data_IF_940676283010
#
_entry.id   IF_940676283010
#
_cell.length_a   1.000
_cell.length_b   1.000
_cell.length_c   1.000
_cell.angle_alpha   90.00
_cell.angle_beta   90.00
_cell.angle_gamma   90.00
#
_symmetry.space_group_name_H-M   'P 1'
#
loop_
_entity.id
_entity.type
_entity.pdbx_description
1 polymer ?
#
# COMPACT_ATOMS: atom_id res chain seq x y z
N UNK A 1 13.10 13.75 -31.14
CA UNK A 1 12.21 13.48 -29.97
C UNK A 1 12.22 14.53 -28.98
N UNK A 2 11.25 14.58 -28.80
CA UNK A 2 11.14 16.26 -27.30
C UNK A 2 11.31 15.07 -26.24
N UNK A 3 11.26 15.58 -24.99
CA UNK A 3 10.93 14.94 -23.84
C UNK A 3 9.41 14.34 -23.65
N UNK A 4 8.83 14.96 -23.69
CA UNK A 4 7.38 15.10 -23.77
C UNK A 4 6.87 14.08 -24.91
N UNK A 5 7.51 13.69 -25.79
CA UNK A 5 7.07 12.50 -26.58
C UNK A 5 7.78 10.96 -26.16
N UNK A 6 8.19 10.85 -24.92
CA UNK A 6 8.71 10.14 -24.47
C UNK A 6 7.83 9.08 -23.51
N UNK A 7 7.37 8.07 -23.75
CA UNK A 7 6.98 7.08 -22.42
C UNK A 7 7.68 6.58 -21.73
N UNK A 8 8.03 6.47 -20.44
CA UNK A 8 8.88 6.31 -19.47
C UNK A 8 8.34 5.06 -18.55
N UNK A 9 6.89 4.60 -19.27
CA UNK A 9 6.42 3.43 -18.35
C UNK A 9 7.61 2.26 -18.59
N UNK A 10 7.37 1.57 -16.98
CA UNK A 10 7.88 0.05 -16.99
C UNK A 10 7.19 -0.54 -16.19
N UNK A 11 7.65 -1.61 -15.71
CA UNK A 11 7.32 -2.84 -14.85
C UNK A 11 8.09 -3.44 -13.92
N UNK A 12 7.92 -3.59 -13.02
CA UNK A 12 8.80 -4.22 -11.67
C UNK A 12 8.42 -5.52 -11.46
N UNK A 13 7.25 -6.00 -11.58
CA UNK A 13 7.02 -7.64 -11.87
C UNK A 13 5.85 -7.36 -13.74
N UNK A 14 5.17 -8.38 -13.67
CA UNK A 14 4.65 -8.85 -15.26
C UNK A 14 3.23 -7.71 -14.70
N UNK A 15 2.87 -7.86 -13.78
CA UNK A 15 1.18 -6.98 -13.23
C UNK A 15 1.63 -5.73 -12.46
N UNK A 16 3.11 -5.53 -12.32
CA UNK A 16 3.19 -4.06 -11.42
C UNK A 16 3.53 -3.47 -12.34
N UNK A 17 3.30 -1.96 -12.60
CA UNK A 17 3.57 -1.13 -13.83
C UNK A 17 4.07 0.15 -12.70
N UNK A 18 4.93 0.69 -13.03
CA UNK A 18 5.39 1.90 -13.06
C UNK A 18 5.16 2.84 -13.92
N UNK A 19 4.68 3.93 -13.65
CA UNK A 19 4.64 5.76 -14.69
C UNK A 19 6.09 6.04 -14.45
N UNK A 20 6.73 6.00 -13.11
CA UNK A 20 8.00 6.38 -12.95
C UNK A 20 8.85 5.46 -12.67
N UNK A 21 9.95 4.83 -13.32
CA UNK A 21 10.70 3.59 -13.29
C UNK A 21 11.72 3.72 -12.34
N UNK A 22 11.42 4.22 -11.14
CA UNK A 22 11.97 4.34 -9.52
C UNK A 22 11.78 3.92 -8.31
N UNK A 23 12.49 3.13 -8.09
CA UNK A 23 12.21 2.44 -6.85
C UNK A 23 13.27 3.26 -5.91
N UNK A 24 12.41 3.78 -4.07
CA UNK A 24 13.58 4.17 -3.12
C UNK A 24 14.15 3.02 -2.59
N UNK A 25 15.75 3.54 -2.57
CA UNK A 25 16.03 2.15 -1.57
C UNK A 25 15.57 1.75 -0.08
N UNK A 26 15.82 0.41 -0.23
CA UNK A 26 15.23 -0.09 1.46
C UNK A 26 16.00 -0.04 2.57
N UNK A 27 16.61 1.47 2.58
CA UNK A 27 17.75 1.77 3.69
C UNK A 27 17.24 2.53 4.61
N UNK A 28 17.51 2.89 5.85
CA UNK A 28 17.28 3.27 6.99
C UNK A 28 17.27 4.97 6.62
N UNK A 29 16.69 5.79 7.15
CA UNK A 29 16.76 7.18 7.04
C UNK A 29 16.15 7.24 5.64
N UNK A 30 16.17 6.69 4.94
CA UNK A 30 16.04 6.97 3.34
C UNK A 30 14.54 5.99 2.92
N UNK A 31 14.28 5.46 3.34
CA UNK A 31 12.30 5.07 3.09
C UNK A 31 11.54 4.36 3.64
N UNK A 32 10.80 5.43 4.83
CA UNK A 32 9.52 5.18 5.63
C UNK A 32 8.30 5.26 5.12
N UNK A 33 7.25 5.28 5.73
CA UNK A 33 6.31 5.49 4.94
C UNK A 33 6.10 7.03 4.36
N UNK A 34 6.43 7.90 4.76
CA UNK A 34 6.73 9.39 3.54
C UNK A 34 7.22 9.06 2.78
N UNK A 35 8.23 9.03 2.69
CA UNK A 35 8.82 8.34 1.00
C UNK A 35 8.28 7.77 0.78
N UNK A 36 8.08 6.44 1.01
CA UNK A 36 6.75 5.02 0.34
C UNK A 36 5.76 5.93 -0.23
N UNK A 37 5.25 6.94 0.17
CA UNK A 37 4.15 7.89 0.22
C UNK A 37 4.51 8.75 -1.66
N UNK A 38 5.48 9.60 -1.12
CA UNK A 38 5.87 10.48 -1.86
C UNK A 38 6.20 10.00 -3.64
N UNK A 39 6.96 8.65 -2.90
CA UNK A 39 7.60 8.11 -4.42
C UNK A 39 6.19 7.22 -5.31
N UNK A 40 5.19 6.82 -4.80
CA UNK A 40 3.95 6.51 -5.12
C UNK A 40 2.85 7.09 -5.90
N UNK A 41 2.89 8.26 -5.48
CA UNK A 41 1.73 9.71 -5.75
C UNK A 41 3.16 10.35 -7.10
N UNK A 42 4.32 10.29 -7.10
CA UNK A 42 5.07 10.98 -8.30
C UNK A 42 5.04 9.50 -8.95
N UNK A 43 4.44 8.22 -8.97
CA UNK A 43 4.69 7.25 -10.35
C UNK A 43 5.82 6.07 -10.01
N UNK A 44 6.72 6.13 -9.08
CA UNK A 44 7.41 5.00 -8.59
C UNK A 44 7.15 4.30 -7.33
N UNK A 45 8.04 3.74 -6.14
CA UNK A 45 7.72 2.46 -5.69
C UNK A 45 8.52 2.83 -4.76
N UNK A 46 8.20 2.99 -2.79
CA UNK A 46 9.23 3.02 -1.98
C UNK A 46 9.27 1.26 -2.02
N UNK A 47 10.44 1.41 -1.57
CA UNK A 47 11.26 0.02 -0.50
C UNK A 47 10.75 0.19 0.59
N UNK A 48 10.09 -0.25 1.67
CA UNK A 48 10.04 0.36 3.22
C UNK A 48 11.62 -0.27 3.83
N UNK A 49 12.03 0.18 4.73
CA UNK A 49 13.43 -0.76 5.04
C UNK A 49 13.28 -1.79 6.28
N UNK A 50 13.87 -3.10 6.39
CA UNK A 50 13.51 -3.72 7.49
C UNK A 50 14.63 -3.22 8.92
N UNK A 51 14.98 -2.36 8.69
CA UNK A 51 15.64 -1.93 10.43
C UNK A 51 14.43 -1.50 11.33
N UNK A 52 13.46 -2.00 11.69
CA UNK A 52 12.34 -2.06 12.10
C UNK A 52 11.64 -3.23 12.79
N UNK A 53 11.14 -3.17 14.03
CA UNK A 53 10.24 -4.75 14.50
C UNK A 53 9.13 -5.04 13.00
N UNK A 54 8.65 -6.23 12.80
CA UNK A 54 7.71 -6.55 11.82
C UNK A 54 6.87 -5.96 12.20
N UNK A 55 6.33 -5.74 13.33
CA UNK A 55 5.43 -4.68 13.51
C UNK A 55 5.08 -3.10 13.02
N UNK A 56 5.87 -2.77 14.04
CA UNK A 56 6.59 -1.40 12.94
C UNK A 56 6.61 -1.16 11.52
N UNK A 57 7.06 -2.37 10.75
CA UNK A 57 7.00 -2.09 9.26
C UNK A 57 5.76 -2.32 8.93
N UNK A 58 4.89 -3.54 9.51
CA UNK A 58 3.60 -3.33 8.93
C UNK A 58 2.85 -2.31 9.23
N UNK A 59 3.21 -1.46 10.30
CA UNK A 59 2.30 -0.29 10.34
C UNK A 59 2.28 0.71 9.17
N UNK A 60 4.03 0.68 8.82
CA UNK A 60 4.26 1.69 8.09
C UNK A 60 3.52 0.93 6.70
N UNK A 61 3.64 0.06 6.12
CA UNK A 61 2.72 -0.87 5.27
C UNK A 61 1.27 0.13 5.09
N UNK A 62 0.55 -0.43 6.03
CA UNK A 62 -0.37 0.24 6.43
C UNK A 62 -0.73 1.06 6.43
N UNK A 63 -0.08 2.56 6.93
CA UNK A 63 -0.14 4.01 6.60
C UNK A 63 -0.35 4.28 4.69
N UNK A 64 0.78 4.04 4.44
CA UNK A 64 0.74 3.49 2.89
C UNK A 64 -0.34 3.27 2.41
N UNK A 65 -1.14 2.34 2.82
CA UNK A 65 -2.15 2.07 1.80
C UNK A 65 -3.42 2.67 2.33
N UNK A 66 -3.54 2.93 3.80
CA UNK A 66 -4.66 4.08 3.39
C UNK A 66 -4.33 5.25 3.43
N UNK A 67 -3.28 6.00 3.11
CA UNK A 67 -2.96 7.31 2.54
C UNK A 67 -3.74 7.30 1.30
N UNK A 68 -4.96 8.15 1.31
CA UNK A 68 -6.09 9.16 0.42
C UNK A 68 -5.66 8.38 -1.12
N UNK A 69 -6.62 7.04 -0.55
CA UNK A 69 -6.94 6.49 -2.11
C UNK A 69 -8.00 6.94 -2.53
N UNK A 70 -8.77 7.79 -3.34
CA UNK A 70 -9.39 8.41 -4.19
C UNK A 70 -11.15 7.85 -3.30
N UNK A 71 -11.08 6.49 -3.54
CA UNK A 71 -12.22 5.43 -2.43
C UNK A 71 -10.90 5.13 -1.18
N UNK A 72 -11.77 5.24 0.03
CA UNK A 72 -11.43 4.13 0.78
C UNK A 72 -12.34 2.74 1.21
N UNK A 73 -11.34 1.99 0.66
CA UNK A 73 -12.30 0.50 0.96
C UNK A 73 -12.02 0.11 2.24
N UNK A 74 -12.99 -1.16 2.45
CA UNK A 74 -13.16 -1.11 4.30
C UNK A 74 -13.12 0.42 4.63
N UNK A 75 -13.84 1.23 4.86
CA UNK A 75 -13.44 2.60 5.65
C UNK A 75 -13.82 1.65 7.67
N UNK A 76 -13.52 2.33 8.30
CA UNK A 76 -13.44 2.37 10.03
C UNK A 76 -14.80 2.69 10.17
N UNK A 77 -15.77 1.91 10.60
CA UNK A 77 -17.30 2.19 10.98
C UNK A 77 -17.04 1.80 12.65
N UNK A 78 -18.03 2.35 13.06
CA UNK A 78 -18.72 1.97 14.41
C UNK A 78 -20.38 2.10 14.79
N UNK A 79 -20.97 1.68 15.69
CA UNK A 79 -22.25 0.74 15.99
C UNK A 79 -23.23 2.02 16.09
N UNK A 80 -24.28 2.02 16.04
CA UNK A 80 -25.29 2.67 16.52
C UNK A 80 -25.38 3.50 18.08
N UNK A 81 -25.18 1.55 18.89
CA UNK A 81 -24.78 2.10 20.28
C UNK A 81 -24.04 2.14 21.03
N UNK A 82 -22.79 2.92 20.06
CA UNK A 82 -21.28 3.49 20.29
C UNK A 82 -21.58 4.55 21.45
N UNK A 83 -20.76 4.98 21.83
CA UNK A 83 -20.35 6.32 22.28
C UNK A 83 -19.71 7.97 21.94
N UNK A 84 -20.46 8.58 21.76
CA UNK A 84 -19.32 9.92 21.20
C UNK A 84 -18.09 10.22 21.59
N UNK A 85 -17.54 9.19 22.50
CA UNK A 85 -16.29 9.33 23.31
C UNK A 85 -15.59 8.64 22.84
N UNK A 86 -16.14 6.99 22.20
CA UNK A 86 -15.75 5.55 21.12
C UNK A 86 -15.18 6.86 19.72
N UNK A 87 -15.75 7.02 18.97
CA UNK A 87 -16.36 8.12 17.85
C UNK A 87 -15.11 9.05 18.12
N UNK A 88 -14.65 9.77 18.89
CA UNK A 88 -13.63 10.71 18.97
C UNK A 88 -12.86 9.78 19.02
N UNK A 89 -12.43 9.02 19.84
CA UNK A 89 -11.16 7.99 20.26
C UNK A 89 -10.69 7.47 18.38
N UNK A 90 -11.84 7.09 17.74
CA UNK A 90 -11.73 6.68 16.39
C UNK A 90 -11.01 7.96 15.55
N UNK A 91 -11.60 8.94 15.64
CA UNK A 91 -11.37 10.16 14.80
C UNK A 91 -10.27 10.84 14.98
N UNK A 92 -9.36 10.59 16.30
CA UNK A 92 -8.09 10.68 16.59
C UNK A 92 -7.00 9.64 16.23
N UNK A 93 -7.59 8.60 16.15
CA UNK A 93 -6.22 7.50 15.87
C UNK A 93 -6.18 7.25 14.70
N UNK A 94 -7.49 7.49 13.80
CA UNK A 94 -7.05 6.98 12.16
C UNK A 94 -6.88 8.48 11.57
N UNK A 95 -7.18 9.71 12.32
CA UNK A 95 -7.73 11.29 11.68
C UNK A 95 -8.23 11.12 10.66
N UNK A 96 -9.63 10.71 10.88
CA UNK A 96 -10.74 10.82 10.28
C UNK A 96 -12.09 11.82 10.88
N UNK A 97 -12.84 12.22 9.68
CA UNK A 97 -13.42 13.64 9.45
C UNK A 97 -14.89 12.67 9.96
N UNK A 98 -15.14 12.08 9.92
CA UNK A 98 -16.37 11.06 9.37
C UNK A 98 -16.31 9.78 9.04
N UNK A 99 -17.31 8.69 10.13
CA UNK A 99 -17.30 7.72 10.41
C UNK A 99 -19.10 6.85 9.81
N UNK A 100 -18.81 5.94 9.12
CA UNK A 100 -19.87 5.36 8.72
C UNK A 100 -20.67 4.56 9.55
N UNK A 101 -21.58 4.35 9.73
CA UNK A 101 -22.38 3.65 10.90
C UNK A 101 -23.03 2.85 10.72
N UNK A 102 -22.55 1.63 11.02
CA UNK A 102 -22.94 0.12 10.63
C UNK A 102 -23.66 -0.64 11.72
N UNK A 103 -24.87 -1.08 10.85
CA UNK A 103 -25.82 -1.91 12.36
C UNK A 103 -25.59 -2.68 13.37
N UNK A 104 -23.84 -3.77 12.67
CA UNK A 104 -23.54 -4.55 14.05
C UNK A 104 -21.59 -3.93 14.33
N UNK A 105 -21.71 -2.63 13.96
CA UNK A 105 -20.05 -1.71 14.15
C UNK A 105 -19.37 -1.61 15.22
N UNK A 106 -20.52 -2.14 16.49
CA UNK A 106 -19.95 -2.01 17.63
C UNK A 106 -19.28 -0.94 18.51
N UNK A 107 -18.06 -0.83 19.00
CA UNK A 107 -17.47 0.49 19.37
C UNK A 107 -16.14 1.02 18.26
N UNK A 108 -16.31 -0.19 17.11
CA UNK A 108 -15.43 1.04 16.24
C UNK A 108 -14.68 -0.71 15.42
N UNK A 109 -14.48 -0.32 14.32
CA UNK A 109 -13.22 -1.07 13.48
C UNK A 109 -13.72 -1.26 11.92
N UNK A 110 -12.92 -2.17 11.57
CA UNK A 110 -13.57 -2.30 10.08
C UNK A 110 -14.46 -3.50 9.69
N UNK A 111 -15.97 -3.13 10.04
CA UNK A 111 -16.89 -4.02 9.62
C UNK A 111 -17.68 -3.72 8.51
N UNK A 112 -17.50 -4.40 7.67
CA UNK A 112 -18.90 -4.25 6.76
C UNK A 112 -20.41 -5.10 7.12
N UNK A 113 -20.86 -4.12 7.45
CA UNK A 113 -22.10 -4.36 7.71
C UNK A 113 -23.29 -3.15 7.22
N UNK A 114 -24.61 -3.59 7.51
CA UNK A 114 -25.62 -2.43 6.97
C UNK A 114 -25.56 -1.34 7.13
N UNK A 115 -25.48 -0.24 6.27
CA UNK A 115 -25.10 0.97 6.48
C UNK A 115 -26.32 1.21 6.85
N UNK A 116 -26.85 2.47 8.33
CA UNK A 116 -27.62 2.73 8.86
C UNK A 116 -27.34 4.60 9.15
N UNK A 117 -26.21 4.92 9.00
CA UNK A 117 -26.14 6.52 9.20
C UNK A 117 -24.68 6.86 8.62
N UNK A 118 -24.12 8.01 9.04
CA UNK A 118 -22.89 8.77 8.84
C UNK A 118 -22.55 9.62 10.32
N UNK A 119 -21.66 9.54 11.08
CA UNK A 119 -21.52 10.70 11.89
C UNK A 119 -20.14 11.44 10.98
N UNK A 120 -20.22 12.76 11.64
CA UNK A 120 -19.00 13.35 10.63
C UNK A 120 -19.30 14.87 11.69
N UNK A 121 -17.76 15.31 11.55
CA UNK A 121 -17.63 16.28 12.39
C UNK A 121 -18.47 17.42 12.62
N UNK A 122 -19.65 17.75 11.97
CA UNK A 122 -20.64 18.66 11.65
C UNK A 122 -21.73 18.16 12.81
N UNK A 123 -22.37 16.85 12.42
CA UNK A 123 -23.06 16.21 13.75
C UNK A 123 -22.59 16.15 14.74
N UNK A 124 -21.48 16.13 15.60
CA UNK A 124 -20.59 16.62 16.81
C UNK A 124 -20.04 17.66 17.44
N UNK A 125 -20.20 18.90 16.19
CA UNK A 125 -19.72 20.32 16.62
C UNK A 125 -19.70 21.02 17.77
N UNK A 126 -21.30 20.53 18.20
CA UNK A 126 -22.33 21.03 19.60
C UNK A 126 -22.25 20.04 21.08
N UNK A 127 -22.20 18.61 20.35
CA UNK A 127 -22.05 17.97 21.20
C UNK A 127 -21.35 18.15 22.49
N UNK A 128 -22.10 18.06 23.86
CA UNK A 128 -21.02 18.37 24.72
C UNK A 128 -21.16 17.10 25.67
N UNK A 129 -21.84 16.31 25.73
CA UNK A 129 -21.69 14.88 26.60
C UNK A 129 -21.19 13.84 25.70
N UNK A 130 -20.32 13.17 26.14
CA UNK A 130 -19.52 12.00 25.54
C UNK A 130 -20.03 10.74 25.25
N UNK A 131 -20.99 11.20 26.45
CA UNK A 131 -22.22 9.52 26.52
C UNK A 131 -23.18 9.51 25.59
N UNK A 132 -23.51 10.30 24.81
CA UNK A 132 -24.22 10.36 23.71
C UNK A 132 -24.24 9.39 22.79
N UNK A 133 -25.48 8.26 22.51
CA UNK A 133 -25.09 7.41 21.38
C UNK A 133 -25.13 8.02 20.21
N UNK A 134 -24.15 7.23 18.96
CA UNK A 134 -23.97 7.55 18.26
C UNK A 134 -25.27 7.67 17.34
N UNK A 135 -26.58 7.09 17.75
CA UNK A 135 -27.82 6.73 17.26
C UNK A 135 -28.23 8.07 17.39
N UNK A 136 -28.13 8.67 18.24
CA UNK A 136 -29.07 10.31 18.35
C UNK A 136 -27.94 11.33 18.18
N UNK A 137 -26.91 10.91 17.27
CA UNK A 137 -25.96 12.15 16.99
C UNK A 137 -26.46 12.08 15.10
N UNK A 138 -26.21 10.63 14.79
CA UNK A 138 -26.04 10.19 13.37
C UNK A 138 -27.13 10.89 12.32
N UNK A 139 -26.22 11.32 11.17
CA UNK A 139 -27.69 11.71 9.96
C UNK A 139 -27.70 10.19 9.50
N UNK A 140 -29.07 10.06 9.27
CA UNK A 140 -29.67 9.20 9.45
C UNK A 140 -30.54 8.67 7.89
N UNK A 141 -30.86 9.32 7.88
CA UNK A 141 -32.49 10.45 6.94
C UNK A 141 -31.40 10.77 5.31
N UNK A 142 -31.83 10.92 4.19
CA UNK A 142 -31.48 11.13 3.12
C UNK A 142 -29.65 10.61 2.82
N UNK A 143 -29.54 9.86 3.10
CA UNK A 143 -28.56 9.25 2.84
C UNK A 143 -27.71 9.09 1.49
N UNK A 144 -26.92 10.02 1.16
CA UNK A 144 -26.45 9.74 -0.42
C UNK A 144 -25.28 8.72 -0.39
N UNK A 145 -25.84 7.72 -1.47
CA UNK A 145 -24.87 6.44 -1.47
C UNK A 145 -24.76 6.05 -3.25
N UNK A 146 -23.86 5.24 -3.44
CA UNK A 146 -23.41 4.88 -4.85
C UNK A 146 -23.04 3.27 -4.30
N UNK A 147 -22.61 2.55 -5.94
CA UNK A 147 -22.42 1.48 -5.80
C UNK A 147 -21.11 1.31 -6.12
N UNK A 148 -20.61 0.45 -6.04
CA UNK A 148 -19.13 -0.21 -6.05
C UNK A 148 -18.85 0.20 -7.82
N UNK A 149 -18.03 0.95 -8.11
CA UNK A 149 -17.51 1.28 -9.77
C UNK A 149 -18.13 2.40 -10.31
N UNK A 150 -18.42 3.29 -9.12
CA UNK A 150 -18.96 4.75 -9.52
C UNK A 150 -17.38 5.49 -10.12
N UNK A 151 -18.08 6.40 -10.87
CA UNK A 151 -17.08 6.93 -12.17
C UNK A 151 -16.42 8.47 -11.23
N UNK A 152 -15.25 8.86 -11.25
CA UNK A 152 -15.09 9.97 -10.07
C UNK A 152 -15.95 10.88 -10.66
N UNK A 153 -16.56 11.29 -11.67
CA UNK A 153 -17.34 12.71 -12.73
C UNK A 153 -18.51 12.30 -11.73
N UNK A 154 -19.31 10.88 -11.69
CA UNK A 154 -20.44 11.00 -10.62
C UNK A 154 -20.61 10.96 -9.89
N UNK A 155 -19.19 10.90 -8.70
CA UNK A 155 -19.07 10.76 -7.36
C UNK A 155 -19.00 12.37 -7.30
N UNK A 156 -18.24 13.13 -8.03
CA UNK A 156 -17.94 14.62 -7.90
C UNK A 156 -19.25 14.94 -7.92
N UNK A 157 -20.34 14.93 -8.98
CA UNK A 157 -22.16 15.83 -9.45
C UNK A 157 -22.49 15.46 -7.72
N UNK A 158 -22.19 14.18 -7.10
CA UNK A 158 -23.39 13.98 -6.31
C UNK A 158 -23.00 14.90 -4.91
N UNK A 159 -21.68 14.67 -4.87
CA UNK A 159 -20.97 15.30 -3.66
C UNK A 159 -21.50 16.85 -3.69
N UNK A 160 -21.55 17.52 -4.80
CA UNK A 160 -21.32 19.31 -5.16
C UNK A 160 -22.83 19.17 -4.96
N UNK A 161 -23.85 18.37 -5.92
CA UNK A 161 -25.08 18.54 -6.06
C UNK A 161 -25.98 18.40 -4.16
N UNK A 162 -25.55 17.26 -3.56
CA UNK A 162 -26.23 17.51 -2.39
C UNK A 162 -25.09 18.05 -1.04
N UNK A 163 -24.28 19.14 -1.36
CA UNK A 163 -23.21 19.82 -0.89
C UNK A 163 -22.59 18.89 0.29
N UNK A 164 -22.10 17.59 0.38
CA UNK A 164 -21.65 16.43 1.19
C UNK A 164 -19.82 16.48 0.68
N UNK A 165 -19.34 16.24 1.81
CA UNK A 165 -17.85 16.43 1.73
C UNK A 165 -17.59 14.73 1.78
N UNK A 166 -18.70 13.90 1.96
CA UNK A 166 -18.70 11.86 1.86
C UNK A 166 -19.54 11.32 1.39
N UNK A 167 -19.37 10.41 0.28
CA UNK A 167 -19.99 9.36 -0.20
C UNK A 167 -19.86 7.61 -0.13
N UNK A 168 -20.92 7.53 0.54
CA UNK A 168 -21.12 6.14 1.09
C UNK A 168 -20.77 5.04 -0.27
N UNK A 169 -20.17 3.96 -0.32
CA UNK A 169 -20.11 3.17 -1.39
C UNK A 169 -20.80 2.05 -0.58
N UNK A 170 -22.17 1.43 -0.81
CA UNK A 170 -22.37 0.23 -0.52
C UNK A 170 -22.32 -0.71 -1.87
N UNK A 171 -22.36 -2.41 -1.22
CA UNK A 171 -22.74 -3.14 -1.93
C UNK A 171 -24.41 -3.70 -2.30
N UNK A 172 -24.70 -4.71 -2.82
CA UNK A 172 -26.02 -5.30 -3.17
C UNK A 172 -26.83 -5.24 -2.16
N UNK A 173 -26.42 -5.54 -1.01
CA UNK A 173 -27.17 -5.59 0.21
C UNK A 173 -27.24 -4.22 0.80
N UNK A 174 -26.76 -3.46 1.04
CA UNK A 174 -27.22 -1.87 1.53
C UNK A 174 -25.85 -2.33 2.62
N UNK A 175 -24.74 -3.22 2.86
CA UNK A 175 -23.18 -3.11 3.64
C UNK A 175 -22.18 -1.83 2.92
N UNK A 176 -22.03 -1.23 3.82
CA UNK A 176 -20.81 0.07 3.65
C UNK A 176 -19.48 -0.63 3.87
N UNK A 177 -18.95 -0.65 1.86
CA UNK A 177 -17.90 -1.17 1.63
C UNK A 177 -16.34 0.10 1.27
N UNK A 178 -17.21 0.94 0.95
CA UNK A 178 -16.21 2.30 0.75
C UNK A 178 -16.93 3.50 1.32
N UNK A 179 -16.03 4.63 1.29
CA UNK A 179 -16.13 6.07 1.37
C UNK A 179 -15.24 6.69 0.23
N UNK A 180 -15.78 7.81 -0.72
CA UNK A 180 -15.35 8.71 -1.16
C UNK A 180 -15.40 10.27 -0.27
N UNK A 181 -14.07 10.45 -0.70
CA UNK A 181 -14.21 12.14 -0.12
C UNK A 181 -13.96 13.14 -1.10
N UNK A 182 -14.07 14.30 -0.43
CA UNK A 182 -14.30 15.90 -1.84
C UNK A 182 -12.16 16.00 -1.83
N UNK A 183 -11.72 15.58 -0.89
CA UNK A 183 -9.64 15.19 -0.93
C UNK A 183 -9.39 14.68 -1.41
N UNK A 184 -9.80 13.15 -1.07
CA UNK A 184 -9.60 11.91 -1.74
C UNK A 184 -9.54 12.66 -3.18
N UNK A 185 -10.85 13.35 -3.84
CA UNK A 185 -10.96 13.39 -5.36
C UNK A 185 -9.74 14.62 -5.70
N UNK A 186 -9.58 15.25 -5.14
CA UNK A 186 -8.49 16.91 -5.37
C UNK A 186 -7.29 16.15 -5.40
N UNK A 187 -6.57 14.90 -4.21
CA UNK A 187 -5.21 14.61 -4.29
C UNK A 187 -5.34 13.91 -5.67
N UNK A 188 -6.41 13.21 -6.50
CA UNK A 188 -6.58 12.08 -7.25
C UNK A 188 -6.20 12.94 -8.44
N UNK A 189 -6.56 14.42 -8.35
CA UNK A 189 -6.23 15.41 -9.76
C UNK A 189 -4.49 15.91 -9.43
N UNK A 190 -4.07 16.02 -7.78
CA UNK A 190 -3.00 16.66 -7.54
C UNK A 190 -1.76 15.61 -8.46
N UNK A 191 -1.86 14.39 -8.42
CA UNK A 191 -0.89 12.89 -7.98
C UNK A 191 -1.61 12.36 -9.51
N UNK A 192 -1.88 12.68 -10.79
CA UNK A 192 -2.68 11.81 -11.66
C UNK A 192 -1.51 10.62 -11.95
N UNK A 193 0.27 10.89 -11.57
CA UNK A 193 1.09 9.55 -12.55
C UNK A 193 1.02 8.71 -10.95
N UNK A 194 0.48 8.97 -9.91
CA UNK A 194 0.28 7.89 -8.86
C UNK A 194 -0.22 6.42 -8.94
N UNK A 195 1.01 5.37 -8.56
CA UNK A 195 0.25 4.12 -8.77
C UNK A 195 -0.35 3.43 -7.87
N UNK A 196 -1.74 2.53 -7.88
CA UNK A 196 -2.29 2.49 -7.58
C UNK A 196 -2.88 0.91 -7.56
N UNK A 197 -3.14 0.09 -6.53
CA UNK A 197 -3.90 -1.33 -6.51
C UNK A 197 -5.58 -1.52 -7.01
N UNK A 198 -5.74 -2.39 -7.64
CA UNK A 198 -7.11 -2.63 -7.74
C UNK A 198 -7.91 -1.89 -7.04
N UNK A 199 -8.16 -2.04 -5.68
CA UNK A 199 -8.45 -0.93 -4.69
C UNK A 199 -8.26 0.75 -4.71
N UNK A 200 -7.94 0.81 -5.77
CA UNK A 200 -7.44 2.29 -5.79
C UNK A 200 -6.64 3.02 -4.75
N UNK A 201 -6.05 1.98 -3.84
CA UNK A 201 -5.03 2.09 -2.39
C UNK A 201 -3.10 2.64 -3.15
N UNK A 202 -2.86 3.46 -2.43
CA UNK A 202 -1.16 3.51 -3.25
C UNK A 202 -0.59 2.30 -3.23
N UNK A 203 0.32 1.98 -3.91
CA UNK A 203 1.36 0.81 -3.79
C UNK A 203 2.47 0.82 -2.81
N UNK A 204 2.91 -0.19 -2.32
CA UNK A 204 4.49 -0.29 -1.55
C UNK A 204 4.87 -1.60 -1.74
N UNK A 205 6.00 -1.41 -1.37
CA UNK A 205 7.11 -2.56 -1.55
C UNK A 205 7.49 -2.37 -0.02
N UNK A 206 7.87 -3.46 0.48
CA UNK A 206 8.67 -3.60 2.00
C UNK A 206 10.01 -4.51 2.00
N UNK A 207 10.58 -4.73 2.09
CA UNK A 207 12.08 -5.63 2.53
C UNK A 207 12.11 -6.34 3.69
N UNK A 208 12.12 -7.83 3.56
CA UNK A 208 12.48 -9.03 4.11
C UNK A 208 13.71 -9.38 4.12
N UNK A 209 14.16 -10.70 4.43
CA UNK A 209 15.00 -11.21 4.77
C UNK A 209 14.70 -12.99 4.71
N UNK A 210 16.29 -13.76 5.01
CA UNK A 210 15.78 -15.15 4.58
C UNK A 210 15.69 -15.43 6.03
N UNK A 211 15.68 -16.81 6.64
CA UNK A 211 15.43 -18.08 7.91
C UNK A 211 14.13 -17.54 8.72
N UNK A 212 13.76 -18.10 9.78
CA UNK A 212 12.52 -17.78 10.02
C UNK A 212 11.87 -16.19 10.44
N UNK A 213 13.02 -15.76 11.19
CA UNK A 213 13.47 -14.38 11.56
C UNK A 213 12.33 -13.51 10.12
N UNK A 214 12.96 -13.70 9.09
CA UNK A 214 12.13 -13.05 7.47
C UNK A 214 11.28 -13.73 6.94
N UNK A 215 10.89 -14.80 7.49
CA UNK A 215 9.59 -15.40 7.11
C UNK A 215 8.43 -14.97 7.51
N UNK A 216 8.54 -14.68 9.13
CA UNK A 216 7.81 -13.67 9.89
C UNK A 216 7.17 -12.42 9.40
N UNK A 217 8.18 -11.92 9.59
CA UNK A 217 8.64 -10.26 8.85
C UNK A 217 7.52 -10.62 7.48
N UNK A 218 8.06 -11.28 6.45
CA UNK A 218 6.91 -11.34 5.02
C UNK A 218 5.63 -12.11 5.41
N UNK A 219 5.37 -12.71 6.40
CA UNK A 219 3.84 -13.04 6.39
C UNK A 219 2.99 -11.53 7.32
N UNK A 220 3.75 -11.10 8.58
CA UNK A 220 3.25 -9.48 8.79
C UNK A 220 2.97 -8.70 7.79
N UNK A 221 3.99 -8.31 6.84
CA UNK A 221 3.62 -7.63 5.65
C UNK A 221 2.84 -7.22 4.82
N UNK A 222 2.62 -9.05 4.26
CA UNK A 222 1.70 -9.67 3.27
C UNK A 222 0.25 -9.14 4.00
N UNK A 223 0.25 -9.48 5.83
CA UNK A 223 -1.23 -9.30 6.22
C UNK A 223 -1.53 -7.88 6.20
N UNK A 224 -0.62 -6.78 6.20
CA UNK A 224 -0.42 -5.38 5.69
C UNK A 224 -0.76 -5.09 4.73
N UNK A 225 -0.95 -5.82 3.96
CA UNK A 225 -1.39 -5.96 2.31
C UNK A 225 -0.06 -4.86 1.10
N UNK A 226 1.25 -5.24 1.53
CA UNK A 226 2.19 -5.14 1.22
C UNK A 226 1.92 -5.40 -0.77
N UNK A 227 2.23 -4.55 -1.85
CA UNK A 227 2.33 -4.85 -2.84
C UNK A 227 3.21 -5.71 -3.39
N UNK A 228 4.34 -5.47 -3.03
CA UNK A 228 5.68 -6.07 -3.39
C UNK A 228 6.59 -6.45 -2.50
N UNK A 229 6.96 -7.94 -1.93
CA UNK A 229 7.87 -8.21 -1.14
C UNK A 229 9.70 -8.35 -1.49
N UNK A 230 10.31 -7.68 -1.50
CA UNK A 230 11.57 -7.68 -1.44
C UNK A 230 12.31 -8.63 -0.66
N UNK A 231 13.22 -9.60 -0.59
CA UNK A 231 13.94 -10.35 -0.21
C UNK A 231 15.26 -9.99 -0.28
N UNK A 232 15.75 -8.87 0.18
CA UNK A 232 17.20 -7.97 -0.13
C UNK A 232 18.11 -8.78 0.96
N UNK A 233 19.44 -9.09 0.05
CA UNK A 233 20.64 -9.53 0.69
C UNK A 233 21.91 -9.19 0.21
N UNK A 234 23.16 -9.28 0.74
CA UNK A 234 23.87 -8.79 0.26
C UNK A 234 24.72 -9.76 -1.13
N UNK A 235 24.38 -10.79 -0.55
CA UNK A 235 24.36 -12.49 -1.67
C UNK A 235 23.33 -12.98 -2.25
N UNK A 236 22.89 -12.85 -3.29
CA UNK A 236 21.35 -13.59 -3.87
C UNK A 236 21.73 -14.84 -4.10
N UNK A 237 22.85 -15.16 -4.57
CA UNK A 237 22.97 -16.59 -4.92
C UNK A 237 23.03 -17.36 -4.06
N UNK A 238 22.34 -17.59 -2.94
CA UNK A 238 22.36 -18.51 -1.88
C UNK A 238 21.18 -19.28 -1.34
N UNK A 239 21.23 -20.31 -1.02
CA UNK A 239 20.23 -21.36 -0.98
C UNK A 239 19.28 -21.10 0.07
N UNK A 240 19.65 -20.24 0.73
CA UNK A 240 18.85 -19.59 2.20
C UNK A 240 17.93 -18.58 1.38
N UNK A 241 18.29 -17.72 0.07
CA UNK A 241 17.45 -17.11 -0.56
C UNK A 241 16.46 -17.79 -1.14
N UNK A 242 16.58 -18.85 -2.42
CA UNK A 242 16.26 -19.48 -2.83
C UNK A 242 15.07 -19.91 -1.91
N UNK A 243 15.16 -20.79 -0.80
CA UNK A 243 13.89 -21.29 0.08
C UNK A 243 13.13 -20.01 0.23
N UNK A 244 13.86 -19.26 1.02
CA UNK A 244 13.17 -17.97 1.79
C UNK A 244 12.06 -17.82 0.33
N UNK A 245 12.40 -17.48 -0.80
CA UNK A 245 11.19 -17.46 -2.29
C UNK A 245 10.20 -18.78 -2.02
N UNK A 246 11.04 -19.58 -2.22
CA UNK A 246 9.71 -20.88 -2.01
C UNK A 246 8.94 -20.80 -1.29
N UNK A 247 9.47 -20.27 0.33
CA UNK A 247 8.46 -20.59 1.09
C UNK A 247 7.67 -19.98 1.68
N UNK A 248 7.68 -18.25 1.00
CA UNK A 248 6.33 -16.96 0.71
C UNK A 248 5.45 -17.61 0.07
N UNK A 249 6.12 -18.13 -1.51
CA UNK A 249 5.45 -18.58 -2.60
C UNK A 249 4.35 -19.74 -2.20
N UNK A 250 4.85 -20.64 -1.37
CA UNK A 250 3.88 -21.56 -0.86
C UNK A 250 2.78 -21.57 0.08
N UNK A 251 3.05 -20.20 0.86
CA UNK A 251 2.19 -19.13 1.69
C UNK A 251 1.29 -18.37 0.79
N UNK A 252 2.17 -17.85 0.20
CA UNK A 252 1.23 -17.12 -0.80
C UNK A 252 1.63 -16.85 -2.19
N UNK A 253 1.33 -17.75 -3.17
CA UNK A 253 1.00 -17.53 -4.63
C UNK A 253 1.47 -16.04 -4.99
N UNK A 254 -0.34 -15.21 -4.59
CA UNK A 254 -0.35 -14.10 -5.30
C UNK A 254 0.49 -13.07 -5.15
N UNK A 255 1.30 -13.20 -3.50
CA UNK A 255 2.49 -12.33 -3.32
C UNK A 255 3.58 -12.17 -4.25
N UNK A 256 3.84 -10.68 -5.06
CA UNK A 256 4.74 -10.65 -5.88
C UNK A 256 6.59 -10.54 -5.08
N UNK A 257 7.52 -10.82 -5.84
CA UNK A 257 8.58 -11.17 -4.92
C UNK A 257 9.89 -10.88 -5.67
N UNK A 258 10.74 -9.39 -4.88
CA UNK A 258 11.83 -9.24 -6.01
C UNK A 258 12.83 -10.06 -5.23
N UNK A 259 14.15 -10.82 -5.62
CA UNK A 259 14.98 -11.17 -4.31
C UNK A 259 16.13 -10.51 -5.65
N UNK A 260 17.24 -10.71 -4.31
CA UNK A 260 18.87 -10.27 -4.91
C UNK A 260 19.38 -9.93 -3.93
N UNK A 261 20.59 -9.60 -4.19
CA UNK A 261 21.05 -8.85 -4.80
C UNK A 261 22.08 -10.59 -5.74
N UNK A 262 22.17 -9.98 -7.12
CA UNK A 262 22.49 -10.73 -7.97
C UNK A 262 23.58 -10.31 -8.64
N UNK A 263 24.21 -11.30 -9.61
CA UNK A 263 24.98 -9.84 -10.42
C UNK A 263 25.54 -11.17 -11.82
N UNK A 264 24.89 -12.18 -11.51
CA UNK A 264 25.21 -13.21 -12.70
C UNK A 264 23.73 -14.02 -13.36
N UNK A 265 24.12 -14.16 -14.54
CA UNK A 265 23.11 -15.37 -15.49
C UNK A 265 22.37 -16.47 -14.28
N UNK A 266 23.57 -17.36 -14.19
CA UNK A 266 23.01 -18.82 -12.92
C UNK A 266 22.17 -18.22 -11.62
N UNK A 267 22.67 -16.83 -11.16
CA UNK A 267 22.25 -16.41 -10.06
C UNK A 267 20.93 -16.10 -10.10
N UNK A 268 20.54 -15.06 -11.47
CA UNK A 268 19.24 -15.01 -11.53
C UNK A 268 18.50 -16.34 -12.00
N UNK A 269 18.62 -17.41 -12.87
CA UNK A 269 17.99 -18.12 -13.13
C UNK A 269 17.97 -19.35 -11.77
N UNK A 270 18.63 -19.08 -10.87
CA UNK A 270 18.29 -20.14 -9.56
C UNK A 270 17.47 -19.18 -8.99
N UNK A 271 17.20 -17.70 -8.44
CA UNK A 271 16.42 -17.04 -8.31
C UNK A 271 14.55 -17.45 -8.94
N UNK A 272 15.07 -17.52 -10.58
CA UNK A 272 13.89 -17.28 -11.36
C UNK A 272 13.26 -18.82 -10.98
N UNK A 273 14.27 -19.69 -10.98
CA UNK A 273 13.51 -21.31 -10.35
C UNK A 273 13.03 -21.21 -8.98
N UNK A 274 13.62 -20.43 -8.19
CA UNK A 274 12.69 -20.34 -6.92
C UNK A 274 11.40 -19.86 -6.67
N UNK A 275 11.05 -19.50 -7.83
CA UNK A 275 9.47 -18.14 -8.08
C UNK A 275 9.56 -16.61 -7.50
N UNK A 276 10.93 -16.54 -7.96
CA UNK A 276 10.34 -14.46 -7.65
C UNK A 276 10.16 -14.15 -8.88
N UNK A 277 9.41 -13.27 -8.90
CA UNK A 277 8.54 -12.46 -10.15
C UNK A 277 9.93 -11.59 -10.51
N UNK A 278 10.84 -11.30 -9.73
CA UNK A 278 11.91 -9.66 -10.50
C UNK A 278 12.96 -10.23 -9.67
N UNK A 279 13.71 -9.72 -10.20
CA UNK A 279 15.19 -9.75 -9.42
C UNK A 279 16.10 -8.81 -9.34
N UNK A 280 16.55 -8.79 -8.19
CA UNK A 280 17.28 -6.94 -7.63
C UNK A 280 18.93 -7.60 -8.05
N UNK A 281 19.00 -6.76 -9.29
CA UNK A 281 20.58 -6.78 -10.22
C UNK A 281 21.71 -5.83 -9.46
N UNK A 282 22.71 -6.27 -9.29
CA UNK A 282 23.32 -5.41 -8.41
C UNK A 282 24.62 -5.51 -7.40
N UNK A 283 26.21 -6.02 -7.94
CA UNK A 283 26.82 -6.15 -6.32
C UNK A 283 28.40 -5.32 -6.15
N UNK A 284 28.04 -4.22 -4.93
CA UNK A 284 28.89 -3.38 -5.66
C UNK A 284 29.10 -2.40 -5.81
N UNK A 285 28.11 -1.90 -7.18
CA UNK A 285 28.53 -0.70 -7.85
C UNK A 285 28.16 0.49 -7.51
N UNK A 286 27.87 0.35 -6.25
CA UNK A 286 27.07 2.35 -5.64
C UNK A 286 28.59 2.68 -5.18
N UNK A 287 28.81 4.22 -4.98
CA UNK A 287 29.66 4.88 -5.12
C UNK A 287 30.29 4.72 -3.60
N UNK A 288 29.28 4.79 -2.64
CA UNK A 288 29.48 4.64 -1.28
C UNK A 288 29.58 3.30 -0.65
N UNK A 289 29.04 2.09 -1.61
CA UNK A 289 29.53 0.60 -1.23
C UNK A 289 30.63 0.36 -1.21
N UNK A 290 30.85 -0.04 0.10
CA UNK A 290 32.13 -0.62 1.16
C UNK A 290 32.50 -2.09 0.46
N UNK A 291 31.25 -2.91 -0.03
CA UNK A 291 31.91 -4.19 -0.54
C UNK A 291 32.91 -4.67 -1.48
N UNK A 292 33.52 -3.69 -2.05
CA UNK A 292 34.52 -3.78 -3.03
C UNK A 292 35.99 -3.70 -2.59
N UNK A 293 35.74 -2.77 -1.11
CA UNK A 293 37.23 -2.58 -0.50
C UNK A 293 37.16 -3.22 0.77
N UNK A 294 36.02 -3.73 1.05
CA UNK A 294 36.45 -5.04 2.62
C UNK A 294 36.19 -6.27 1.56
N UNK A 295 35.45 -6.41 0.71
CA UNK A 295 35.38 -8.26 0.50
C UNK A 295 35.67 -8.13 -1.06
N UNK A 296 36.50 -7.51 -1.16
CA UNK A 296 36.88 -7.77 -2.69
C UNK A 296 35.91 -8.23 -3.98
N UNK A 297 34.79 -8.19 -3.63
CA UNK A 297 33.81 -8.18 -4.47
C UNK A 297 32.84 -6.84 -5.46
N UNK A 298 32.61 -7.14 -6.63
CA UNK A 298 31.86 -6.25 -7.15
C UNK A 298 31.78 -6.56 -8.43
N UNK A 299 30.91 -6.07 -9.59
CA UNK A 299 30.28 -6.33 -10.78
C UNK A 299 30.30 -4.98 -11.78
N UNK A 300 30.40 -4.65 -12.87
CA UNK A 300 30.33 -3.38 -13.20
C UNK A 300 28.61 -3.28 -13.74
N UNK A 301 27.82 -2.53 -13.25
CA UNK A 301 26.31 -2.97 -13.05
C UNK A 301 25.63 -3.10 -14.77
N UNK A 302 25.90 -2.46 -16.03
CA UNK A 302 26.01 -2.52 -16.92
C UNK A 302 26.18 -4.39 -17.46
N UNK A 303 27.15 -4.53 -17.40
CA UNK A 303 27.58 -5.94 -17.55
C UNK A 303 26.82 -7.48 -16.80
N UNK A 304 26.25 -6.48 -15.61
CA UNK A 304 25.26 -7.43 -14.15
C UNK A 304 24.14 -7.14 -15.28
N UNK A 305 23.42 -6.31 -15.13
CA UNK A 305 22.30 -5.72 -15.86
C UNK A 305 22.10 -6.90 -17.30
N UNK A 306 23.01 -6.57 -18.70
CA UNK A 306 22.92 -7.18 -19.51
C UNK A 306 22.82 -9.20 -19.31
N UNK A 307 23.87 -9.74 -18.52
CA UNK A 307 23.72 -11.05 -18.24
C UNK A 307 22.85 -11.55 -17.42
N UNK A 308 22.01 -10.80 -16.64
CA UNK A 308 20.85 -11.11 -15.78
C UNK A 308 19.94 -11.09 -16.87
N UNK A 309 19.43 -10.42 -17.44
CA UNK A 309 18.54 -9.93 -18.63
C UNK A 309 18.29 -10.91 -19.50
N UNK A 310 19.32 -11.32 -19.91
CA UNK A 310 19.48 -12.28 -21.34
C UNK A 310 19.46 -13.79 -20.39
N UNK A 311 19.49 -14.25 -19.37
CA UNK A 311 19.17 -15.31 -18.86
C UNK A 311 17.41 -14.88 -18.48
N UNK A 312 16.91 -13.67 -17.53
CA UNK A 312 14.77 -13.28 -17.76
C UNK A 312 14.49 -14.00 -19.08
N UNK A 313 15.06 -13.69 -19.74
CA UNK A 313 14.55 -13.34 -21.59
C UNK A 313 13.69 -14.67 -21.68
N UNK A 314 14.28 -15.84 -21.56
CA UNK A 314 14.76 -17.01 -21.62
C UNK A 314 13.09 -17.62 -20.93
#
# INVERSE_FOLDING_TARGET
VLPTDVDIKSYVTKDIALNLPILSSAMDTVTEANMAIAMAQAGGMGVIHRNLTPEQQAEQVKQVKHFESGMVVNPITIGPDATLADAYALMDRYKISGIPVVANGGTGGRNNGKLVGILTNRDVRFASNDRHKISDLMTREQLITVREGVSQEEAKRLLHQHRIEKLLVVDEHQNCIGLITVKDMEKAQLHPSAIKDAQGRLRVAAASTTGDQGFERSMALIEAGVDLLVIDTAHGHSVRVAEAVERVKRESNSTRIVAGNVATAEATKALIDAGADSIKVGIGPGSICTTRIVAGVGVPQLAAVMGCAEEADK
#
